data_IF_640885771756
#
_entry.id   IF_640885771756
#
_cell.length_a   1.000
_cell.length_b   1.000
_cell.length_c   1.000
_cell.angle_alpha   90.00
_cell.angle_beta   90.00
_cell.angle_gamma   90.00
#
_symmetry.space_group_name_H-M   'P 1'
#
loop_
_entity.id
_entity.type
_entity.pdbx_description
1 polymer ?
#
# COMPACT_ATOMS: atom_id res chain seq x y z
N UNK A 1 18.81 4.69 4.42
CA UNK A 1 19.26 3.91 5.40
C UNK A 1 20.25 3.10 5.07
N UNK A 2 21.50 2.95 6.29
CA UNK A 2 22.80 2.17 5.88
C UNK A 2 22.39 0.76 5.28
N UNK A 3 22.90 0.31 4.34
CA UNK A 3 22.57 -1.00 3.64
C UNK A 3 22.57 -2.51 5.07
N UNK A 4 23.41 -2.42 5.97
CA UNK A 4 23.03 -3.35 6.68
C UNK A 4 22.18 -3.15 7.84
N UNK A 5 21.89 -1.66 8.39
CA UNK A 5 20.76 -1.48 9.05
C UNK A 5 19.14 -2.34 8.49
N UNK A 6 19.28 -2.18 6.86
CA UNK A 6 18.26 -2.53 6.49
C UNK A 6 17.57 -3.82 6.52
N UNK A 7 19.31 -4.38 5.74
CA UNK A 7 18.89 -5.81 5.91
C UNK A 7 18.38 -6.50 7.50
N UNK A 8 18.80 -6.05 8.40
CA UNK A 8 18.26 -6.29 9.92
C UNK A 8 17.27 -5.88 10.02
N UNK A 9 16.53 -4.65 9.82
CA UNK A 9 15.30 -4.08 9.58
C UNK A 9 13.89 -5.32 8.84
N UNK A 10 14.87 -5.69 7.33
CA UNK A 10 13.43 -6.34 6.70
C UNK A 10 13.49 -7.59 7.75
N UNK A 11 14.81 -8.47 7.91
CA UNK A 11 15.04 -9.49 8.64
C UNK A 11 13.65 -9.09 9.88
N UNK A 12 13.81 -8.57 10.67
CA UNK A 12 12.71 -8.12 12.18
C UNK A 12 11.25 -8.37 11.37
N UNK A 13 11.05 -8.11 10.00
CA UNK A 13 9.49 -7.94 9.84
C UNK A 13 8.45 -9.48 10.09
N UNK A 14 7.43 -9.39 10.64
CA UNK A 14 6.68 -10.48 10.68
C UNK A 14 5.83 -10.48 9.37
N UNK A 15 5.23 -11.34 8.90
CA UNK A 15 4.02 -10.84 7.87
C UNK A 15 3.42 -10.03 8.01
N UNK A 16 2.60 -9.92 9.08
CA UNK A 16 1.50 -8.97 9.22
C UNK A 16 2.37 -7.18 9.35
N UNK A 17 3.63 -7.27 9.67
CA UNK A 17 3.92 -5.84 9.51
C UNK A 17 4.94 -5.43 8.07
N UNK A 18 5.05 -6.84 7.42
CA UNK A 18 5.80 -6.94 5.88
C UNK A 18 4.00 -6.37 5.06
N UNK A 19 2.70 -6.80 5.47
CA UNK A 19 1.93 -6.47 4.77
C UNK A 19 1.58 -5.01 4.90
N UNK A 20 1.64 -4.91 5.74
CA UNK A 20 0.70 -3.35 6.56
C UNK A 20 1.81 -2.11 6.45
N UNK A 21 3.12 -2.63 5.85
CA UNK A 21 4.05 -1.17 5.58
C UNK A 21 4.22 -1.55 3.85
N UNK A 22 4.13 -2.86 3.35
CA UNK A 22 4.27 -2.82 1.52
C UNK A 22 2.75 -2.62 1.10
N UNK A 23 1.65 -3.16 1.06
CA UNK A 23 0.35 -3.05 0.57
C UNK A 23 -0.50 -2.36 1.64
N UNK A 24 -0.70 -2.31 2.82
CA UNK A 24 -1.64 -1.89 4.15
C UNK A 24 -3.04 -1.62 3.65
N UNK A 25 -3.41 -2.50 2.39
CA UNK A 25 -4.73 -2.32 2.26
C UNK A 25 -5.55 -4.10 2.54
N UNK A 26 -7.00 -4.39 1.56
CA UNK A 26 -7.17 -5.77 2.13
C UNK A 26 -6.79 -6.70 1.25
N UNK A 27 -7.02 -7.75 2.21
CA UNK A 27 -6.36 -9.15 1.13
C UNK A 27 -6.78 -9.50 -0.24
N UNK A 28 -8.52 -9.32 0.12
CA UNK A 28 -9.41 -9.54 -0.98
C UNK A 28 -9.34 -8.63 -1.91
N UNK A 29 -9.08 -7.39 -1.72
CA UNK A 29 -8.71 -6.46 -2.93
C UNK A 29 -7.01 -7.14 -3.57
N UNK A 30 -6.43 -6.56 -2.78
CA UNK A 30 -4.75 -7.82 -3.51
C UNK A 30 -5.08 -9.21 -4.46
N UNK A 31 -5.84 -9.96 -3.70
CA UNK A 31 -6.16 -11.30 -4.88
C UNK A 31 -6.84 -10.70 -5.75
N UNK A 32 -7.92 -9.58 -5.79
CA UNK A 32 -8.92 -9.54 -7.23
C UNK A 32 -8.10 -9.20 -8.11
N UNK A 33 -7.29 -7.89 -7.64
CA UNK A 33 -6.49 -6.97 -8.52
C UNK A 33 -5.58 -7.95 -9.71
N UNK A 34 -4.61 -9.03 -8.64
CA UNK A 34 -4.16 -9.66 -9.58
C UNK A 34 -5.05 -10.90 -10.19
N UNK A 35 -5.87 -11.38 -10.26
CA UNK A 35 -7.09 -11.63 -10.55
C UNK A 35 -7.09 -11.27 -12.31
N UNK A 36 -7.46 -10.28 -12.61
CA UNK A 36 -7.97 -9.32 -13.44
C UNK A 36 -6.58 -9.22 -14.17
N UNK A 37 -5.54 -9.54 -13.43
CA UNK A 37 -3.95 -9.24 -14.18
C UNK A 37 -3.83 -10.97 -15.14
N UNK A 38 -4.40 -12.23 -14.27
CA UNK A 38 -4.22 -13.16 -15.19
C UNK A 38 -3.86 -14.43 -13.79
N UNK A 39 -3.17 -13.64 -13.32
CA UNK A 39 -2.50 -14.37 -11.83
C UNK A 39 -3.66 -15.07 -10.68
N UNK A 40 -3.59 -16.11 -10.87
CA UNK A 40 -4.32 -17.74 -10.26
C UNK A 40 -3.36 -17.96 -9.05
N UNK A 41 -2.02 -17.93 -8.46
CA UNK A 41 -1.15 -18.50 -8.02
C UNK A 41 -0.65 -17.44 -7.27
N UNK A 42 -1.23 -17.75 -5.48
CA UNK A 42 -0.88 -16.52 -4.71
C UNK A 42 0.45 -16.56 -4.74
N UNK A 43 1.57 -17.91 -4.74
CA UNK A 43 3.10 -17.48 -4.51
C UNK A 43 3.33 -16.40 -5.86
N UNK A 44 3.10 -16.72 -7.08
CA UNK A 44 3.09 -15.90 -8.23
C UNK A 44 2.88 -14.50 -8.31
N UNK A 45 1.82 -14.03 -7.68
CA UNK A 45 1.36 -12.76 -7.22
C UNK A 45 2.26 -12.05 -6.05
N UNK A 46 2.31 -12.87 -5.05
CA UNK A 46 3.15 -12.57 -4.21
C UNK A 46 5.00 -12.27 -4.77
N UNK A 47 5.23 -13.02 -5.58
CA UNK A 47 6.61 -12.48 -6.09
C UNK A 47 6.25 -11.52 -7.11
N UNK A 48 5.55 -11.45 -8.14
CA UNK A 48 4.98 -10.32 -9.29
C UNK A 48 5.17 -8.92 -8.14
N UNK A 49 4.28 -8.93 -6.94
CA UNK A 49 4.25 -7.72 -6.40
C UNK A 49 5.78 -7.31 -5.82
N UNK A 50 6.52 -8.02 -5.18
CA UNK A 50 7.69 -7.82 -4.45
C UNK A 50 8.92 -7.61 -6.07
N UNK A 51 8.34 -7.56 -6.98
CA UNK A 51 9.68 -6.76 -8.08
C UNK A 51 9.29 -5.26 -8.57
N UNK A 52 8.50 -5.12 -7.90
CA UNK A 52 7.64 -3.53 -7.68
C UNK A 52 8.63 -2.46 -6.85
N UNK A 53 8.97 -3.14 -5.82
CA UNK A 53 9.48 -2.53 -4.82
C UNK A 53 10.87 -1.67 -5.07
N UNK A 54 11.59 -1.87 -5.99
CA UNK A 54 12.94 -1.73 -6.33
C UNK A 54 13.38 -0.09 -6.16
N UNK A 55 12.46 0.93 -6.41
CA UNK A 55 12.58 2.25 -6.26
C UNK A 55 11.55 2.53 -5.28
N UNK A 56 11.75 2.18 -4.00
CA UNK A 56 11.49 2.49 -2.41
C UNK A 56 12.28 3.74 -1.98
N UNK A 57 12.40 4.58 -0.91
CA UNK A 57 13.62 5.51 -0.09
C UNK A 57 14.11 4.33 0.27
N UNK A 58 13.91 3.26 0.49
CA UNK A 58 14.57 1.66 1.02
C UNK A 58 16.19 1.68 0.28
N UNK A 59 15.95 2.13 -1.21
CA UNK A 59 17.03 1.65 -1.58
C UNK A 59 16.99 0.51 -2.43
N UNK A 60 17.58 -0.02 -3.20
CA UNK A 60 17.84 -1.70 -3.89
C UNK A 60 17.69 -2.58 -3.04
N UNK A 61 17.11 -3.32 -3.41
CA UNK A 61 16.83 -4.49 -2.48
C UNK A 61 17.41 -5.58 -3.46
N UNK A 62 18.30 -6.55 -2.66
CA UNK A 62 18.78 -7.82 -3.33
C UNK A 62 17.47 -8.71 -3.40
N UNK A 63 17.97 -9.29 -4.20
CA UNK A 63 16.65 -10.63 -4.99
C UNK A 63 16.21 -11.36 -4.36
N UNK A 64 17.49 -12.09 -3.21
CA UNK A 64 17.02 -12.50 -1.78
C UNK A 64 16.56 -11.91 -1.02
N UNK A 65 16.69 -10.31 -0.57
CA UNK A 65 15.40 -9.81 0.27
C UNK A 65 13.71 -9.87 -0.65
N UNK A 66 13.87 -9.45 -1.79
CA UNK A 66 12.78 -9.80 -1.97
C UNK A 66 12.02 -10.89 -2.15
N UNK A 67 12.85 -12.06 -2.59
CA UNK A 67 12.03 -13.21 -2.23
C UNK A 67 11.65 -13.43 -0.65
N UNK A 68 12.16 -12.74 -0.03
CA UNK A 68 11.92 -13.26 1.31
C UNK A 68 10.83 -12.09 1.91
N UNK A 69 10.65 -11.32 1.03
CA UNK A 69 9.60 -10.49 1.70
C UNK A 69 7.92 -10.93 0.89
N UNK A 70 8.44 -11.48 -0.51
CA UNK A 70 7.16 -12.32 -1.21
C UNK A 70 6.95 -13.31 0.17
N UNK A 71 7.86 -14.34 0.23
CA UNK A 71 7.31 -15.27 0.97
C UNK A 71 6.35 -14.54 2.48
N UNK A 72 6.51 -13.44 2.88
CA UNK A 72 6.26 -12.81 4.42
C UNK A 72 4.81 -12.43 4.07
N UNK A 73 4.54 -12.06 2.50
CA UNK A 73 3.66 -11.91 2.41
C UNK A 73 2.16 -12.66 2.22
N UNK A 74 3.22 -13.69 1.30
CA UNK A 74 2.73 -15.08 1.10
C UNK A 74 1.73 -15.72 2.31
N UNK A 75 2.39 -15.76 3.60
CA UNK A 75 1.98 -16.10 4.71
C UNK A 75 1.16 -15.54 5.57
N UNK A 76 1.40 -14.00 5.08
CA UNK A 76 -0.23 -13.38 6.00
C UNK A 76 -0.98 -13.63 5.47
N UNK A 77 -1.17 -13.38 3.69
CA UNK A 77 -2.51 -14.07 3.07
C UNK A 77 -2.90 -15.42 3.29
N UNK A 78 -2.06 -16.68 3.52
CA UNK A 78 -2.63 -17.74 3.68
C UNK A 78 -3.11 -17.81 5.27
N UNK A 79 -2.78 -17.37 5.64
CA UNK A 79 -2.85 -16.85 7.38
C UNK A 79 -4.42 -16.46 7.18
N UNK A 80 -4.77 -14.77 6.61
CA UNK A 80 -5.93 -14.71 6.06
C UNK A 80 -6.85 -15.51 5.86
N UNK A 81 -6.61 -16.83 4.50
CA UNK A 81 -7.29 -17.45 4.23
C UNK A 81 -8.12 -18.39 4.80
N UNK A 82 -7.43 -18.75 5.92
CA UNK A 82 -7.30 -20.09 6.85
C UNK A 82 -8.44 -19.45 7.91
N UNK A 83 -7.86 -17.83 8.16
CA UNK A 83 -9.16 -17.85 9.03
C UNK A 83 -10.49 -16.87 8.99
N UNK A 84 -10.52 -17.22 7.57
CA UNK A 84 -11.62 -16.40 6.64
C UNK A 84 -12.40 -17.77 6.56
N UNK A 85 -11.88 -19.24 6.41
CA UNK A 85 -12.56 -20.62 6.39
C UNK A 85 -12.19 -20.84 4.88
N UNK A 86 -11.00 -20.46 4.31
CA UNK A 86 -10.79 -20.81 2.83
C UNK A 86 -11.42 -19.77 1.85
N UNK A 87 -10.44 -19.78 0.78
CA UNK A 87 -10.51 -19.10 -0.69
C UNK A 87 -11.78 -19.18 -0.99
N UNK A 88 -12.67 -19.68 -0.82
CA UNK A 88 -13.93 -19.74 -1.41
C UNK A 88 -15.02 -19.03 -0.81
N UNK A 89 -14.45 -18.65 0.19
CA UNK A 89 -15.01 -17.56 1.55
C UNK A 89 -14.43 -16.30 1.39
N UNK A 90 -13.75 -15.79 0.45
CA UNK A 90 -13.00 -14.68 -0.03
C UNK A 90 -14.37 -13.82 -0.95
N UNK A 91 -14.02 -12.55 -0.56
CA UNK A 91 -14.90 -11.51 -1.10
C UNK A 91 -14.03 -11.37 -2.93
N UNK A 92 -14.28 -11.71 -3.75
CA UNK A 92 -13.34 -11.71 -5.26
C UNK A 92 -14.22 -10.02 -6.00
N UNK A 93 -13.73 -9.39 -6.12
CA UNK A 93 -13.79 -8.17 -7.02
C UNK A 93 -13.76 -8.40 -8.45
N UNK A 94 -14.56 -8.14 -9.33
CA UNK A 94 -14.53 -7.53 -10.70
C UNK A 94 -13.84 -6.60 -11.00
N UNK A 95 -13.37 -6.50 -12.22
CA UNK A 95 -12.84 -5.21 -12.75
C UNK A 95 -13.40 -3.95 -12.31
N UNK A 96 -14.25 -3.71 -12.86
CA UNK A 96 -15.28 -2.96 -12.55
C UNK A 96 -16.09 -2.53 -11.42
N UNK A 97 -15.73 -3.63 -10.05
CA UNK A 97 -16.08 -3.07 -8.89
C UNK A 97 -14.56 -2.31 -8.50
N UNK A 98 -13.16 -2.29 -9.08
CA UNK A 98 -11.99 -2.32 -8.49
C UNK A 98 -11.95 -1.12 -9.07
N UNK A 99 -12.49 -0.36 -10.50
CA UNK A 99 -12.30 0.60 -11.05
C UNK A 99 -13.23 1.44 -10.04
N UNK A 100 -14.33 1.22 -9.27
CA UNK A 100 -15.53 2.18 -9.02
C UNK A 100 -14.82 2.43 -7.39
N UNK A 101 -13.65 1.37 -6.80
CA UNK A 101 -13.04 1.84 -5.53
C UNK A 101 -12.26 2.39 -6.01
N UNK A 102 -11.59 2.33 -6.92
CA UNK A 102 -10.54 3.48 -7.05
C UNK A 102 -10.55 4.95 -7.71
N UNK A 103 -12.32 5.29 -8.17
CA UNK A 103 -12.50 6.01 -8.28
C UNK A 103 -12.72 6.93 -7.19
N UNK A 104 -14.03 6.08 -6.44
CA UNK A 104 -14.21 6.92 -5.34
C UNK A 104 -13.20 7.18 -4.30
N UNK A 105 -12.05 6.35 -4.05
CA UNK A 105 -10.66 6.93 -3.00
C UNK A 105 -9.62 7.94 -3.77
N UNK A 106 -9.85 7.90 -5.22
CA UNK A 106 -9.16 8.73 -6.10
C UNK A 106 -10.26 10.45 -5.00
N UNK A 107 -11.74 10.31 -5.78
CA UNK A 107 -12.13 11.69 -5.81
C UNK A 107 -12.48 12.20 -3.81
N UNK A 108 -12.33 11.03 -3.23
CA UNK A 108 -11.84 11.38 -1.68
C UNK A 108 -10.70 12.35 -1.21
N UNK A 109 -9.38 11.98 -2.10
CA UNK A 109 -8.22 12.27 -2.10
C UNK A 109 -8.22 14.06 -2.01
N UNK A 110 -8.79 13.93 -3.77
CA UNK A 110 -8.83 15.03 -4.47
C UNK A 110 -9.45 15.78 -3.74
N UNK A 111 -10.59 16.03 -3.08
CA UNK A 111 -11.67 16.30 -1.38
C UNK A 111 -10.67 16.81 -0.81
N UNK A 112 -9.75 15.67 -0.17
CA UNK A 112 -8.90 16.21 0.83
C UNK A 112 -7.86 17.29 0.80
N UNK A 113 -7.54 17.39 -0.87
CA UNK A 113 -6.39 18.06 -1.03
C UNK A 113 -7.04 19.80 -1.86
N UNK A 114 -8.16 19.89 -2.15
CA UNK A 114 -8.95 20.91 -2.41
C UNK A 114 -9.03 21.61 -0.71
N UNK A 115 -9.50 20.57 0.17
CA UNK A 115 -10.09 21.55 1.30
C UNK A 115 -8.45 22.14 2.18
N UNK A 116 -7.64 21.74 1.84
CA UNK A 116 -6.23 21.86 2.14
C UNK A 116 -5.93 22.72 1.52
N UNK A 117 -5.69 22.72 0.40
CA UNK A 117 -4.94 24.33 -0.01
C UNK A 117 -5.83 25.20 -0.05
N UNK A 118 -7.64 24.99 0.17
CA UNK A 118 -8.85 26.32 0.53
C UNK A 118 -7.92 26.79 2.17
N UNK A 119 -7.93 25.75 2.98
CA UNK A 119 -7.23 25.91 4.68
C UNK A 119 -6.27 26.84 4.52
N UNK A 120 -5.20 26.47 3.81
CA UNK A 120 -4.07 26.97 3.67
C UNK A 120 -3.88 28.72 2.87
N UNK A 121 -4.75 29.01 1.98
CA UNK A 121 -4.99 30.31 1.39
C UNK A 121 -5.20 31.30 2.57
N UNK A 122 -6.31 30.73 3.53
CA UNK A 122 -6.83 31.82 4.78
C UNK A 122 -5.81 31.77 5.01
N UNK A 123 -4.97 30.90 5.70
CA UNK A 123 -4.29 30.55 7.06
C UNK A 123 -2.69 31.90 6.23
N UNK A 124 -2.37 32.07 4.90
CA UNK A 124 -1.68 33.21 4.30
C UNK A 124 -2.42 34.21 4.16
N UNK A 125 -3.63 34.66 4.15
CA UNK A 125 -3.86 36.28 4.09
C UNK A 125 -4.61 36.32 5.19
N UNK A 126 -4.63 35.44 6.77
CA UNK A 126 -4.63 36.14 7.78
C UNK A 126 -3.73 36.79 8.22
N UNK A 127 -2.31 35.80 7.96
CA UNK A 127 -0.99 36.54 8.30
C UNK A 127 -0.30 37.84 8.06
N UNK A 128 -0.57 37.85 6.40
CA UNK A 128 -0.72 39.02 5.71
C UNK A 128 -1.14 40.40 6.42
N UNK A 129 -2.73 40.51 6.69
CA UNK A 129 -3.73 41.05 7.06
C UNK A 129 -2.77 40.97 8.72
N UNK A 130 -2.36 40.57 9.49
CA UNK A 130 -1.68 40.80 10.65
C UNK A 130 -0.41 41.23 10.61
N UNK A 131 0.18 41.30 9.73
CA UNK A 131 1.49 42.08 9.51
C UNK A 131 0.96 43.30 9.25
N UNK A 132 -0.01 43.63 8.14
CA UNK A 132 -0.02 45.07 8.06
C UNK A 132 -0.86 45.90 9.02
N UNK A 133 -1.56 45.27 10.12
CA UNK A 133 -1.60 45.87 11.28
C UNK A 133 -1.13 46.73 12.22
N UNK A 134 0.47 45.49 12.15
CA UNK A 134 1.05 45.65 13.05
C UNK A 134 2.57 46.98 12.66
N UNK A 135 2.24 47.80 11.50
CA UNK A 135 2.68 49.37 10.68
C UNK A 135 2.07 49.88 11.11
#
# INVERSE_FOLDING_TARGET
MRNKMRKQWIKSLTPQKAWDFFYGDEVERFISDFYVDGYTNIREMCQRFAIDFPSTDLGYFEQSELEYLANLIEQYIYAYIDKKGGLHNLKIYSEEELDEMWLEETNKLLELMRSTEHTLRIAKNQRRIQKNKKI
#
